data_IF_057258996384
#
_entry.id   IF_057258996384
#
_cell.length_a   1.000
_cell.length_b   1.000
_cell.length_c   1.000
_cell.angle_alpha   90.00
_cell.angle_beta   90.00
_cell.angle_gamma   90.00
#
_symmetry.space_group_name_H-M   'P 1'
#
loop_
_entity.id
_entity.type
_entity.pdbx_description
1 polymer ?
#
# COMPACT_ATOMS: atom_id res chain seq x y z
N UNK A 1 17.75 -2.27 -5.55
CA UNK A 1 17.14 -0.99 -4.55
C UNK A 1 16.96 -1.88 -3.17
N UNK A 2 18.71 -1.51 -2.29
CA UNK A 2 18.46 -1.84 -1.08
C UNK A 2 17.96 -1.00 -0.28
N UNK A 3 16.80 -1.10 0.20
CA UNK A 3 15.83 -0.06 1.49
C UNK A 3 14.68 -0.26 1.50
N UNK A 4 13.69 -0.56 0.61
CA UNK A 4 12.51 -0.66 0.47
C UNK A 4 12.08 -2.49 0.94
N UNK A 5 11.45 -3.06 1.84
CA UNK A 5 11.10 -3.77 2.25
C UNK A 5 9.57 -3.67 1.62
N UNK A 6 8.71 -4.77 1.12
CA UNK A 6 7.63 -5.27 0.79
C UNK A 6 6.28 -4.37 1.44
N UNK A 7 6.53 -4.12 3.10
CA UNK A 7 5.57 -3.64 3.63
C UNK A 7 5.13 -1.90 3.24
N UNK A 8 6.88 -1.58 2.49
CA UNK A 8 6.62 -0.03 1.75
C UNK A 8 6.06 0.13 0.47
N UNK A 9 6.00 -0.73 -0.07
CA UNK A 9 4.83 -0.66 -0.81
C UNK A 9 3.46 -0.53 -1.12
N UNK A 10 2.76 -1.12 -0.36
CA UNK A 10 1.18 -0.67 0.11
C UNK A 10 1.49 0.89 0.17
N UNK A 11 2.23 1.72 1.15
CA UNK A 11 1.72 2.91 0.96
C UNK A 11 2.29 3.51 0.16
N UNK A 12 3.81 3.62 -0.91
CA UNK A 12 3.77 3.77 -2.09
C UNK A 12 2.54 3.56 -3.28
N UNK A 13 1.95 2.43 -3.18
CA UNK A 13 0.70 1.91 -4.06
C UNK A 13 -0.12 2.80 -3.75
N UNK A 14 -0.86 3.15 -2.84
CA UNK A 14 -2.15 4.00 -2.18
C UNK A 14 -1.55 5.12 -2.50
N UNK A 15 -0.32 5.68 -2.29
CA UNK A 15 -0.14 7.32 -2.41
C UNK A 15 -0.07 7.84 -4.08
N UNK A 16 0.58 6.43 -4.82
CA UNK A 16 0.46 6.51 -6.13
C UNK A 16 -0.92 6.78 -6.87
N UNK A 17 -2.04 5.71 -6.39
CA UNK A 17 -3.39 6.25 -6.39
C UNK A 17 -3.95 7.46 -6.28
N UNK A 18 -3.56 8.08 -5.12
CA UNK A 18 -4.07 9.50 -4.54
C UNK A 18 -3.61 10.35 -4.34
N UNK A 19 -2.09 10.53 -4.63
CA UNK A 19 -1.40 11.75 -4.44
C UNK A 19 -1.02 11.73 -3.36
N UNK A 20 -1.93 11.82 -2.47
CA UNK A 20 -1.99 12.58 -0.94
C UNK A 20 -3.17 11.54 -0.44
N UNK A 21 -2.95 11.14 1.16
CA UNK A 21 -3.78 10.45 2.17
C UNK A 21 -3.15 11.06 3.12
N UNK A 22 -4.69 10.86 4.22
CA UNK A 22 -4.47 10.89 5.71
C UNK A 22 -3.66 9.81 6.43
N UNK A 23 -2.93 9.78 7.57
CA UNK A 23 -1.84 8.06 7.77
C UNK A 23 -3.21 7.16 8.16
N UNK A 24 -4.39 7.46 8.55
CA UNK A 24 -5.32 6.49 9.18
C UNK A 24 -5.72 5.64 8.06
N UNK A 25 -6.25 6.41 6.62
CA UNK A 25 -6.37 5.71 5.56
C UNK A 25 -5.65 4.82 4.74
N UNK A 26 -4.31 5.23 4.77
CA UNK A 26 -3.44 4.51 4.11
C UNK A 26 -2.67 2.90 5.41
N UNK A 27 -3.23 3.34 6.71
CA UNK A 27 -2.79 2.25 7.65
C UNK A 27 -4.06 0.93 7.42
N UNK A 28 -5.36 1.74 7.11
CA UNK A 28 -6.53 0.84 6.87
C UNK A 28 -6.35 0.14 5.64
N UNK A 29 -6.17 0.96 4.49
CA UNK A 29 -5.37 -0.03 3.26
C UNK A 29 -4.64 -1.00 3.26
N UNK A 30 -3.50 -0.49 4.22
CA UNK A 30 -2.54 -1.59 4.03
C UNK A 30 -2.69 -2.57 4.91
N UNK A 31 -3.70 -2.60 5.77
CA UNK A 31 -4.12 -3.75 7.05
C UNK A 31 -2.88 -3.67 8.15
N UNK A 32 -2.56 -2.56 8.24
CA UNK A 32 -1.34 -2.48 9.22
C UNK A 32 -2.00 -1.46 10.34
N UNK A 33 -1.37 -1.41 11.82
CA UNK A 33 -1.60 -0.92 12.97
C UNK A 33 -0.59 0.47 12.75
N UNK A 34 -1.71 1.19 13.42
CA UNK A 34 -1.24 2.24 13.37
C UNK A 34 0.34 3.09 13.86
N UNK A 35 0.97 2.13 14.68
CA UNK A 35 2.08 1.90 15.28
C UNK A 35 3.13 1.72 14.28
N UNK A 36 2.71 0.88 13.60
CA UNK A 36 3.54 0.14 11.98
C UNK A 36 3.40 1.12 11.22
N UNK A 37 2.94 1.77 10.63
CA UNK A 37 2.01 2.79 9.92
C UNK A 37 3.03 3.89 9.84
N UNK A 38 3.07 4.24 11.30
CA UNK A 38 4.01 5.55 11.60
C UNK A 38 5.72 5.18 11.03
N UNK A 39 6.28 4.05 11.27
CA UNK A 39 7.13 3.43 10.99
C UNK A 39 7.67 3.69 9.74
N UNK A 40 6.92 2.83 9.22
CA UNK A 40 7.12 2.90 7.54
C UNK A 40 7.04 4.24 6.97
N UNK A 41 5.81 5.22 7.09
CA UNK A 41 5.80 6.70 6.66
C UNK A 41 7.40 7.38 7.03
N UNK A 42 7.90 6.99 7.97
CA UNK A 42 9.04 7.81 8.66
C UNK A 42 9.62 7.51 7.99
N UNK A 43 10.41 6.49 7.87
CA UNK A 43 10.97 5.65 7.32
C UNK A 43 11.10 6.29 5.50
N UNK A 44 9.92 6.71 4.69
CA UNK A 44 9.79 6.96 3.54
C UNK A 44 10.19 8.49 3.73
N UNK A 45 9.84 8.86 4.52
CA UNK A 45 9.95 10.54 4.78
C UNK A 45 11.54 10.94 4.87
N UNK A 46 12.20 9.71 5.75
CA UNK A 46 13.71 9.87 5.66
C UNK A 46 14.36 9.52 4.61
N UNK A 47 14.18 9.04 3.74
CA UNK A 47 14.40 8.93 1.99
C UNK A 47 14.06 9.85 1.30
N UNK A 48 13.61 10.86 1.60
CA UNK A 48 12.81 12.23 0.88
C UNK A 48 11.29 11.55 -0.31
N UNK A 49 10.96 10.73 0.34
CA UNK A 49 10.35 10.33 -0.97
C UNK A 49 8.66 10.54 -0.53
N UNK A 50 8.20 10.79 0.65
CA UNK A 50 7.39 11.40 1.12
C UNK A 50 7.60 12.77 1.92
N UNK A 51 6.29 13.48 1.90
CA UNK A 51 6.88 14.38 3.32
C UNK A 51 5.29 14.67 4.07
N UNK A 52 4.88 14.66 5.10
CA UNK A 52 3.78 14.37 6.40
C UNK A 52 4.06 15.88 6.55
N UNK A 53 2.78 16.21 6.47
CA UNK A 53 2.20 17.41 7.16
C UNK A 53 1.06 17.73 8.31
N UNK A 54 0.75 18.21 8.99
CA UNK A 54 -0.79 18.06 9.77
C UNK A 54 -1.94 18.84 8.70
N UNK A 55 -2.90 18.37 8.79
CA UNK A 55 -4.01 19.11 7.61
C UNK A 55 -4.52 20.56 8.32
N UNK A 56 -4.36 21.58 7.83
CA UNK A 56 -4.77 22.29 7.93
C UNK A 56 -6.10 23.00 8.21
N UNK A 57 -7.18 21.79 7.42
CA UNK A 57 -8.33 22.14 8.13
C UNK A 57 -8.96 21.10 9.09
N UNK A 58 -8.17 19.73 9.60
CA UNK A 58 -7.90 19.30 10.84
C UNK A 58 -6.54 18.98 11.33
N UNK A 59 -5.90 19.71 12.69
CA UNK A 59 -4.83 19.76 12.82
C UNK A 59 -4.49 17.93 13.51
N UNK A 60 -5.41 17.50 14.35
CA UNK A 60 -5.42 16.24 14.12
C UNK A 60 -5.16 14.99 13.79
N UNK A 61 -5.54 15.65 11.98
CA UNK A 61 -5.13 14.66 10.93
C UNK A 61 -3.51 15.17 10.45
N UNK A 62 -2.87 14.20 10.22
CA UNK A 62 -1.64 13.97 9.73
C UNK A 62 -1.81 13.61 8.03
N UNK A 63 -2.10 14.22 6.64
CA UNK A 63 -1.77 13.69 5.93
C UNK A 63 0.07 13.58 5.56
N UNK A 64 -0.33 12.68 4.41
CA UNK A 64 1.31 12.24 3.84
C UNK A 64 0.72 12.54 2.41
N UNK A 65 1.93 13.08 1.76
CA UNK A 65 2.26 12.90 0.36
C UNK A 65 3.12 12.67 -0.33
N UNK A 66 3.19 12.12 -1.64
CA UNK A 66 4.55 12.02 -2.20
C UNK A 66 5.42 13.33 -2.71
N UNK A 67 6.49 13.17 -2.84
CA UNK A 67 8.08 13.94 -3.30
C UNK A 67 7.79 14.00 -4.59
N UNK A 68 8.68 15.05 -5.33
CA UNK A 68 8.98 15.22 -6.76
C UNK A 68 10.01 13.76 -6.74
N UNK A 69 10.92 13.50 -6.16
CA UNK A 69 11.75 12.39 -5.85
C UNK A 69 10.65 10.55 -5.51
N UNK A 70 9.85 11.09 -5.24
CA UNK A 70 8.93 9.99 -4.84
C UNK A 70 7.59 9.29 -5.97
N UNK A 71 7.39 10.56 -6.45
CA UNK A 71 6.72 10.25 -7.88
C UNK A 71 7.72 9.97 -9.08
N UNK A 72 9.11 10.29 -9.14
CA UNK A 72 9.91 9.64 -10.30
C UNK A 72 9.68 8.11 -10.03
N UNK A 73 10.01 7.46 -8.73
CA UNK A 73 9.70 6.16 -8.37
C UNK A 73 8.77 5.23 -9.20
N UNK A 74 7.39 6.24 -9.92
CA UNK A 74 6.15 5.39 -9.98
C UNK A 74 6.63 4.35 -11.42
N UNK A 75 7.24 4.62 -12.41
CA UNK A 75 7.64 4.14 -13.57
C UNK A 75 8.28 2.97 -12.84
N UNK A 76 9.33 3.09 -11.83
CA UNK A 76 10.05 1.66 -11.80
C UNK A 76 9.30 0.97 -10.63
N UNK A 77 8.42 1.56 -9.51
CA UNK A 77 7.61 0.75 -9.23
C UNK A 77 6.81 0.03 -9.76
N UNK A 78 5.89 0.16 -11.04
CA UNK A 78 4.91 -0.53 -11.56
C UNK A 78 5.52 -1.64 -12.52
N UNK A 79 7.05 -1.45 -12.69
CA UNK A 79 8.00 -2.18 -13.39
C UNK A 79 8.00 -3.62 -12.57
N UNK A 80 8.88 -3.20 -11.24
CA UNK A 80 9.09 -4.16 -10.71
C UNK A 80 7.46 -4.48 -9.54
N UNK A 81 6.72 -3.88 -9.60
CA UNK A 81 5.37 -4.79 -9.68
C UNK A 81 4.92 -5.74 -10.91
N UNK A 82 4.73 -5.49 -11.99
CA UNK A 82 4.48 -6.40 -12.86
C UNK A 82 5.50 -7.66 -12.86
N UNK A 83 6.74 -7.34 -12.63
CA UNK A 83 7.18 -8.84 -13.20
C UNK A 83 7.32 -9.63 -11.69
N UNK A 84 7.15 -8.97 -10.78
CA UNK A 84 6.30 -9.45 -9.61
C UNK A 84 5.53 -10.90 -9.40
N UNK A 85 3.76 -10.19 -10.08
CA UNK A 85 2.97 -10.11 -10.92
C UNK A 85 2.97 -11.49 -11.35
N UNK A 86 3.94 -11.40 -12.50
CA UNK A 86 4.06 -12.47 -13.90
C UNK A 86 4.90 -13.54 -13.45
N UNK A 87 5.63 -13.25 -12.12
CA UNK A 87 6.01 -14.70 -11.41
C UNK A 87 5.30 -15.58 -11.02
N UNK A 88 4.05 -14.49 -10.18
CA UNK A 88 3.30 -15.49 -9.18
C UNK A 88 2.32 -16.49 -10.04
N UNK A 89 2.05 -15.80 -10.87
CA UNK A 89 0.90 -16.30 -12.73
C UNK A 89 1.96 -17.00 -13.33
N UNK A 90 3.29 -17.29 -13.29
CA UNK A 90 3.96 -18.40 -14.39
C UNK A 90 3.70 -19.62 -13.77
N UNK A 91 2.85 -20.45 -15.03
CA UNK A 91 2.45 -21.72 -15.18
C UNK A 91 1.19 -21.80 -15.45
N UNK A 92 0.18 -20.92 -14.98
CA UNK A 92 -1.16 -20.73 -14.40
C UNK A 92 -1.51 -20.33 -15.85
N UNK A 93 -2.50 -21.72 -16.59
CA UNK A 93 -3.06 -21.25 -17.56
C UNK A 93 -4.58 -19.93 -17.06
N UNK A 94 -4.99 -19.23 -18.23
CA UNK A 94 -5.42 -17.77 -17.55
C UNK A 94 -6.99 -18.05 -17.16
N UNK A 95 -7.51 -19.34 -17.05
CA UNK A 95 -8.64 -19.74 -16.36
C UNK A 95 -8.33 -20.17 -15.16
N UNK A 96 -6.99 -21.18 -15.05
CA UNK A 96 -6.48 -20.93 -13.89
C UNK A 96 -6.15 -20.02 -12.73
N UNK A 97 -6.08 -18.77 -13.54
CA UNK A 97 -5.53 -17.41 -12.63
C UNK A 97 -6.79 -17.09 -12.35
N UNK A 98 -8.12 -17.02 -12.91
CA UNK A 98 -9.11 -16.21 -12.89
C UNK A 98 -9.77 -16.98 -11.45
N UNK A 99 -9.79 -18.63 -12.03
CA UNK A 99 -10.08 -19.61 -10.62
C UNK A 99 -9.75 -18.90 -9.08
N UNK A 100 -8.47 -18.81 -9.25
CA UNK A 100 -7.56 -18.28 -7.99
C UNK A 100 -7.73 -16.96 -7.58
N UNK A 101 -7.83 -16.07 -8.09
CA UNK A 101 -8.97 -14.49 -8.01
C UNK A 101 -10.02 -14.94 -7.38
N UNK A 102 -10.93 -15.41 -7.93
CA UNK A 102 -11.94 -15.94 -7.43
C UNK A 102 -12.23 -16.69 -6.04
N UNK A 103 -10.97 -17.61 -5.87
CA UNK A 103 -10.96 -18.02 -4.09
C UNK A 103 -10.18 -17.19 -3.03
N UNK A 104 -9.49 -16.42 -4.12
CA UNK A 104 -8.73 -15.37 -3.01
C UNK A 104 -10.01 -14.52 -2.71
N UNK A 105 -10.64 -13.79 -3.36
CA UNK A 105 -11.85 -12.98 -2.70
C UNK A 105 -12.52 -13.72 -1.69
N UNK A 106 -12.67 -15.16 -2.29
CA UNK A 106 -14.21 -15.64 -1.26
C UNK A 106 -13.42 -15.54 0.22
N UNK A 107 -11.99 -15.90 0.69
CA UNK A 107 -10.83 -15.61 0.86
C UNK A 107 -11.29 -14.22 2.07
N UNK A 108 -10.87 -13.31 1.44
CA UNK A 108 -10.87 -12.10 2.09
C UNK A 108 -12.34 -11.35 2.39
N UNK A 109 -13.51 -11.44 1.75
CA UNK A 109 -14.27 -11.76 2.30
C UNK A 109 -15.15 -12.19 3.80
N UNK A 110 -14.60 -13.36 3.94
CA UNK A 110 -14.86 -14.02 5.08
C UNK A 110 -13.56 -13.75 6.12
N UNK A 111 -12.33 -12.87 5.82
CA UNK A 111 -11.86 -12.15 7.03
C UNK A 111 -12.80 -10.67 7.62
N UNK A 112 -13.15 -10.09 6.44
CA UNK A 112 -14.09 -8.99 7.07
C UNK A 112 -15.05 -9.40 7.66
N UNK A 113 -15.95 -10.46 7.57
CA UNK A 113 -17.18 -11.16 8.28
C UNK A 113 -16.57 -11.50 9.73
N UNK A 114 -15.31 -11.54 9.72
CA UNK A 114 -15.07 -11.99 11.24
C UNK A 114 -14.91 -10.59 12.01
N UNK A 115 -13.85 -9.61 11.33
CA UNK A 115 -13.80 -8.37 11.76
C UNK A 115 -14.63 -7.34 12.08
N UNK A 116 -15.87 -7.95 11.96
CA UNK A 116 -17.45 -7.48 12.22
C UNK A 116 -18.64 -8.23 12.77
N UNK A 117 -17.85 -9.32 13.61
CA UNK A 117 -18.40 -10.37 14.55
C UNK A 117 -17.52 -10.07 15.84
N UNK A 118 -16.34 -9.65 15.98
CA UNK A 118 -15.65 -9.15 17.20
C UNK A 118 -16.17 -8.40 17.81
N UNK A 119 -16.50 -7.04 17.47
CA UNK A 119 -17.29 -5.87 17.47
C UNK A 119 -18.51 -5.84 18.39
#
# INVERSE_FOLDING_TARGET
>A
MPGLAPSHGDVLAFLFQKGEAAMHEIAEFAHRTRPTMTVLVDKLSAQGLVVRERSAADTRRVIVRLTESGEALRAAFKAISRRYLATFYDGLAPDEAETLEKLLEKVLANQEKQKGKTR
#
